data_IF_884648224931
#
_entry.id   IF_884648224931
#
_cell.length_a   1.000
_cell.length_b   1.000
_cell.length_c   1.000
_cell.angle_alpha   90.00
_cell.angle_beta   90.00
_cell.angle_gamma   90.00
#
_symmetry.space_group_name_H-M   'P 1'
#
loop_
_entity.id
_entity.type
_entity.pdbx_description
1 polymer ?
#
# COMPACT_ATOMS: atom_id res chain seq x y z
N UNK A 1 -2.23 3.37 5.15
CA UNK A 1 -2.65 2.05 4.70
C UNK A 1 -2.91 2.43 2.87
N UNK A 2 -1.61 1.27 2.32
CA UNK A 2 -1.97 1.86 0.72
C UNK A 2 -2.54 0.76 -0.21
N UNK A 3 -3.07 1.06 -1.14
CA UNK A 3 -4.34 0.10 -1.96
C UNK A 3 -3.29 -0.58 -3.09
N UNK A 4 -2.71 -1.67 -3.44
CA UNK A 4 -2.54 -2.28 -4.67
C UNK A 4 -2.59 -3.52 -4.85
N UNK A 5 -2.21 -4.25 -5.70
CA UNK A 5 -2.89 -5.38 -6.53
C UNK A 5 -1.51 -6.16 -6.57
N UNK A 6 -1.98 -7.48 -6.44
CA UNK A 6 -1.12 -8.09 -6.59
C UNK A 6 -0.75 -8.72 -7.98
N UNK A 7 0.38 -9.42 -8.60
CA UNK A 7 -0.04 -10.27 -9.92
C UNK A 7 -1.45 -10.87 -10.10
N UNK A 8 -1.25 -11.84 -9.12
CA UNK A 8 -3.03 -12.67 -9.32
C UNK A 8 -4.36 -11.81 -9.37
N UNK A 9 -3.85 -10.31 -9.48
CA UNK A 9 -5.59 -9.44 -9.69
C UNK A 9 -6.11 -9.13 -8.27
N UNK A 10 -5.63 -9.53 -7.23
CA UNK A 10 -6.23 -9.66 -5.98
C UNK A 10 -5.62 -8.36 -4.83
N UNK A 11 -6.43 -7.59 -4.45
CA UNK A 11 -6.61 -6.34 -3.84
C UNK A 11 -5.47 -6.94 -2.69
N UNK A 12 -4.87 -5.36 -2.63
CA UNK A 12 -3.59 -5.79 -1.39
C UNK A 12 -3.56 -4.37 -0.34
N UNK A 13 -3.70 -4.61 1.02
CA UNK A 13 -3.38 -3.29 1.83
C UNK A 13 -2.25 -3.70 2.54
N UNK A 14 -1.52 -2.67 2.28
CA UNK A 14 -0.10 -2.57 2.33
C UNK A 14 0.39 -1.38 3.52
N UNK A 15 0.33 -1.45 4.71
CA UNK A 15 1.48 -0.19 5.81
C UNK A 15 2.47 0.50 4.87
N UNK A 16 2.57 1.32 4.26
CA UNK A 16 3.05 1.94 3.49
C UNK A 16 4.73 2.75 4.83
N UNK A 17 4.04 2.50 5.97
CA UNK A 17 5.21 3.08 6.88
C UNK A 17 6.29 1.73 7.44
N UNK A 18 5.92 0.59 6.93
CA UNK A 18 6.99 -0.69 6.75
C UNK A 18 7.26 -0.97 5.72
N UNK A 19 6.80 0.02 4.28
CA UNK A 19 8.35 -0.68 3.29
C UNK A 19 9.39 -0.13 3.54
N UNK A 20 10.28 -1.40 3.41
CA UNK A 20 11.80 -0.64 3.81
C UNK A 20 12.34 -0.58 2.29
N UNK A 21 12.02 -1.64 1.34
CA UNK A 21 12.58 -0.93 0.06
C UNK A 21 11.88 -1.72 -2.02
N UNK A 22 11.46 -0.85 -2.72
CA UNK A 22 10.71 -1.45 -3.91
C UNK A 22 11.81 -1.22 -4.71
N UNK A 23 11.75 -2.58 -5.46
CA UNK A 23 12.99 -2.52 -7.18
C UNK A 23 11.55 -3.11 -7.95
N UNK A 24 12.17 -2.73 -9.21
CA UNK A 24 11.34 -2.99 -10.66
C UNK A 24 12.08 -4.27 -11.16
N UNK A 25 11.50 -5.47 -10.97
CA UNK A 25 12.19 -6.70 -11.56
C UNK A 25 11.10 -7.35 -12.45
N UNK A 26 10.72 -8.00 -13.29
CA UNK A 26 10.55 -6.74 -14.60
C UNK A 26 8.98 -6.17 -13.48
N UNK A 27 8.17 -6.39 -12.60
CA UNK A 27 7.57 -5.72 -12.19
C UNK A 27 8.09 -5.58 -10.80
N UNK A 28 7.05 -4.52 -10.01
CA UNK A 28 7.63 -4.22 -8.92
C UNK A 28 7.30 -4.86 -7.23
N UNK A 29 8.48 -5.67 -6.82
CA UNK A 29 9.17 -5.74 -5.96
C UNK A 29 8.68 -4.88 -4.57
N UNK A 30 7.55 -5.02 -3.25
CA UNK A 30 7.64 -4.41 -2.47
C UNK A 30 8.49 -5.43 -1.33
N UNK A 31 9.43 -4.69 -0.40
CA UNK A 31 9.96 -5.46 0.94
C UNK A 31 9.49 -5.01 1.59
N UNK A 32 9.08 -5.44 2.96
CA UNK A 32 8.77 -4.60 4.71
C UNK A 32 9.71 -4.87 5.14
N UNK A 33 9.77 -4.51 6.23
CA UNK A 33 10.79 -4.43 7.60
C UNK A 33 11.19 -5.55 8.08
N UNK A 34 10.37 -6.66 7.92
CA UNK A 34 10.04 -7.80 8.40
C UNK A 34 11.01 -8.90 7.44
N UNK A 35 11.47 -8.39 6.46
CA UNK A 35 11.97 -9.30 5.05
C UNK A 35 11.16 -9.69 4.37
N UNK A 36 9.67 -9.68 4.53
CA UNK A 36 8.43 -10.26 3.82
C UNK A 36 8.52 -9.55 2.70
N UNK A 37 8.28 -10.14 1.64
CA UNK A 37 8.31 -9.17 0.28
C UNK A 37 6.96 -9.72 -0.91
N UNK A 38 6.48 -8.95 -1.33
CA UNK A 38 4.76 -8.84 -2.37
C UNK A 38 5.32 -7.87 -3.71
N UNK A 39 4.85 -9.00 -4.36
CA UNK A 39 4.96 -8.56 -6.21
C UNK A 39 3.69 -8.26 -6.42
N UNK A 40 3.66 -6.98 -7.12
CA UNK A 40 2.54 -5.90 -7.44
C UNK A 40 2.34 -5.34 -8.87
N UNK A 41 1.36 -5.53 -9.43
CA UNK A 41 1.46 -4.53 -10.88
C UNK A 41 1.36 -3.29 -10.77
N UNK A 42 1.54 -2.17 -9.60
CA UNK A 42 2.00 -1.00 -9.92
C UNK A 42 3.24 -0.66 -9.91
N UNK A 43 3.77 0.14 -11.24
CA UNK A 43 5.10 0.76 -10.78
C UNK A 43 5.39 1.23 -9.66
N UNK A 44 6.91 1.80 -9.48
CA UNK A 44 7.46 2.00 -8.64
C UNK A 44 6.98 3.49 -8.58
N UNK A 45 6.62 4.17 -9.25
CA UNK A 45 6.29 5.88 -8.97
C UNK A 45 4.99 5.59 -8.42
N UNK A 46 3.96 5.18 -8.88
CA UNK A 46 2.74 4.70 -8.25
C UNK A 46 2.82 4.34 -6.87
N UNK A 47 3.48 3.28 -6.65
CA UNK A 47 3.72 2.99 -5.29
C UNK A 47 4.11 4.28 -4.21
N UNK A 48 4.95 5.09 -4.83
CA UNK A 48 5.33 6.09 -4.69
C UNK A 48 4.28 6.83 -3.92
N UNK A 49 3.65 7.71 -4.76
CA UNK A 49 2.67 8.57 -4.83
C UNK A 49 1.74 8.18 -3.99
N UNK A 50 1.17 6.95 -3.54
CA UNK A 50 0.17 6.21 -2.66
C UNK A 50 0.81 6.54 -1.35
N UNK A 51 2.29 6.01 -1.55
CA UNK A 51 2.67 6.37 0.39
C UNK A 51 3.01 7.76 0.74
N UNK A 52 3.57 8.81 -0.52
CA UNK A 52 3.23 10.33 0.20
C UNK A 52 2.35 10.79 0.16
N UNK A 53 0.81 10.07 -0.49
CA UNK A 53 0.03 10.70 0.01
C UNK A 53 -0.74 10.33 1.08
N UNK A 54 -0.50 8.96 1.29
CA UNK A 54 -0.99 8.48 2.91
C UNK A 54 0.22 9.52 4.23
N UNK A 55 1.58 9.52 3.37
CA UNK A 55 2.15 10.10 4.76
C UNK A 55 1.47 11.80 5.01
N UNK A 56 1.09 12.26 3.95
CA UNK A 56 0.43 13.53 3.71
C UNK A 56 -0.75 13.53 4.57
N UNK A 57 -1.65 12.38 4.57
CA UNK A 57 -2.97 12.35 5.08
C UNK A 57 -2.68 12.35 7.12
N UNK A 58 -1.68 11.75 7.34
CA UNK A 58 -1.14 11.97 8.71
C UNK A 58 -0.27 13.21 9.46
N UNK A 59 -0.50 13.79 8.11
CA UNK A 59 0.04 15.23 8.74
C UNK A 59 -1.37 16.54 8.53
N UNK A 60 -2.39 16.54 8.02
CA UNK A 60 -3.32 17.21 7.90
C UNK A 60 -4.22 16.90 9.23
N UNK A 61 -4.09 15.99 10.03
CA UNK A 61 -5.05 15.72 11.28
C UNK A 61 -6.88 15.91 11.10
N UNK A 62 -6.93 16.11 9.71
CA UNK A 62 -8.00 15.88 9.10
C UNK A 62 -9.09 14.66 9.10
N UNK A 63 -8.38 13.68 8.36
CA UNK A 63 -8.55 13.09 8.04
C UNK A 63 -8.27 11.45 9.00
N UNK A 64 -8.67 11.59 10.13
CA UNK A 64 -8.71 10.61 10.89
C UNK A 64 -9.96 9.89 11.16
N UNK A 65 -10.20 9.53 10.13
CA UNK A 65 -11.02 7.83 9.60
C UNK A 65 -10.06 6.98 9.45
N UNK A 66 -9.54 5.96 10.51
CA UNK A 66 -8.76 5.23 10.25
C UNK A 66 -9.81 4.06 9.55
N UNK A 67 -9.17 3.10 8.37
CA UNK A 67 -9.85 2.79 7.82
C UNK A 67 -10.28 1.03 8.96
N UNK A 68 -11.35 1.88 9.52
CA UNK A 68 -12.12 0.90 10.38
C UNK A 68 -12.40 -0.22 9.70
N UNK A 69 -12.02 -1.67 10.64
CA UNK A 69 -12.85 -3.06 9.88
C UNK A 69 -14.16 -3.00 9.08
N UNK A 70 -14.70 -1.61 9.67
CA UNK A 70 -16.26 -1.64 9.05
C UNK A 70 -15.64 -0.63 7.85
N UNK A 71 -15.14 -0.11 7.03
CA UNK A 71 -14.61 0.00 5.82
C UNK A 71 -13.80 -1.58 4.62
N UNK A 72 -13.57 -1.66 5.40
CA UNK A 72 -12.84 -3.22 4.65
C UNK A 72 -13.92 -3.79 4.26
N UNK A 73 -15.24 -4.33 5.60
CA UNK A 73 -15.97 -5.03 5.14
C UNK A 73 -17.27 -4.51 4.32
N UNK A 74 -17.14 -3.54 3.75
CA UNK A 74 -17.91 -2.60 2.27
C UNK A 74 -17.42 -2.92 1.47
N UNK A 75 -16.05 -3.07 0.89
CA UNK A 75 -15.30 -3.57 -0.41
C UNK A 75 -15.20 -4.86 -0.31
N UNK A 76 -15.24 -5.65 0.47
CA UNK A 76 -15.53 -7.20 0.15
C UNK A 76 -17.12 -7.54 -0.55
N UNK A 77 -17.42 -7.06 -1.15
CA UNK A 77 -18.46 -7.91 -2.14
C UNK A 77 -18.75 -8.25 -2.93
#
# INVERSE_FOLDING_TARGET
MIRLTTLDGRELVVNALLIERMEAVPDTVITLTNGRSVVVREDVETVVEEAVEYLRSLRSGADSTPVTVAQIARTLR
#
